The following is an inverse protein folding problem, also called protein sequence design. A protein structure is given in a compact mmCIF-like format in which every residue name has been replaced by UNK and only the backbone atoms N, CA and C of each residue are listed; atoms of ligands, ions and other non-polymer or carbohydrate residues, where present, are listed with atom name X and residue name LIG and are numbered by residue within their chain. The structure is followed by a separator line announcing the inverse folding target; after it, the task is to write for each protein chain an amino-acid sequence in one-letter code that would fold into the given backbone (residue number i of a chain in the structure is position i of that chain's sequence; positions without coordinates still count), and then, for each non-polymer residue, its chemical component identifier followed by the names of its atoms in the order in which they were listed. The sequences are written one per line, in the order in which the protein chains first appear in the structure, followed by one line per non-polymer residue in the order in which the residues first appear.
data_IF_517811588933
#
_entry.id   IF_517811588933
#
_cell.length_a   1.000
_cell.length_b   1.000
_cell.length_c   1.000
_cell.angle_alpha   90.00
_cell.angle_beta   90.00
_cell.angle_gamma   90.00
#
_symmetry.space_group_name_H-M   'P 1'
#
loop_
_entity.id
_entity.type
_entity.pdbx_description
1 polymer ?
#
# COMPACT_ATOMS: atom_id res chain seq x y z
N UNK A 1 65.30 60.21 19.35
CA UNK A 1 64.34 60.85 20.10
C UNK A 1 63.71 59.93 20.87
N UNK A 2 63.45 60.15 22.58
CA UNK A 2 62.70 58.82 23.16
C UNK A 2 62.35 57.79 22.51
N UNK A 3 63.07 56.88 24.17
CA UNK A 3 62.49 55.70 24.46
C UNK A 3 61.56 55.42 25.36
N UNK A 4 60.68 54.47 25.05
CA UNK A 4 59.90 53.71 26.26
C UNK A 4 59.79 52.36 25.86
N UNK A 5 60.22 51.42 26.79
CA UNK A 5 59.74 49.76 26.43
C UNK A 5 59.08 49.30 27.64
N UNK A 6 58.97 48.17 27.10
CA UNK A 6 58.27 46.99 28.18
C UNK A 6 58.21 46.42 29.44
N UNK A 7 57.02 46.69 30.35
CA UNK A 7 57.87 45.38 31.60
C UNK A 7 56.22 44.54 31.87
N UNK A 8 56.07 43.58 31.23
CA UNK A 8 56.80 42.18 31.91
C UNK A 8 55.53 41.76 32.31
N UNK A 9 54.93 40.12 32.86
CA UNK A 9 54.20 39.29 33.33
C UNK A 9 55.00 39.25 34.67
N UNK A 10 54.56 38.26 35.52
CA UNK A 10 54.61 37.44 36.94
C UNK A 10 53.88 36.45 37.17
N UNK A 11 54.29 35.09 37.21
CA UNK A 11 53.62 34.21 37.29
C UNK A 11 53.95 33.24 38.79
N UNK A 12 53.51 32.53 40.24
CA UNK A 12 54.21 32.49 41.22
C UNK A 12 53.37 31.15 41.85
N UNK A 13 54.47 30.23 42.39
CA UNK A 13 53.98 28.66 42.25
C UNK A 13 54.77 28.63 43.82
N UNK A 14 54.45 27.42 44.62
CA UNK A 14 53.34 26.73 45.16
C UNK A 14 53.19 26.40 46.63
N UNK A 15 52.05 26.25 47.02
CA UNK A 15 51.81 25.61 48.38
C UNK A 15 50.81 24.85 48.32
N UNK A 16 50.34 23.49 48.90
CA UNK A 16 49.57 22.77 49.27
C UNK A 16 49.53 23.28 51.15
N UNK A 17 48.81 22.74 52.04
CA UNK A 17 48.54 22.06 53.21
C UNK A 17 47.35 21.82 53.37
N UNK A 18 47.13 19.96 53.98
CA UNK A 18 46.62 19.88 55.10
C UNK A 18 44.47 20.52 55.49
N UNK A 19 43.73 19.92 55.71
CA UNK A 19 42.82 19.60 56.27
C UNK A 19 41.36 18.78 56.32
N UNK A 20 41.71 18.23 57.00
CA UNK A 20 40.45 17.32 57.42
C UNK A 20 39.58 17.78 58.19
N UNK A 21 38.15 17.65 57.64
CA UNK A 21 36.85 18.08 58.35
C UNK A 21 35.50 16.47 58.30
N UNK A 22 35.35 16.25 59.44
CA UNK A 22 34.47 15.26 58.88
C UNK A 22 32.80 16.10 59.50
N UNK A 23 32.19 16.05 58.57
CA UNK A 23 30.80 17.32 58.26
C UNK A 23 29.67 15.60 57.62
N UNK A 24 28.85 15.48 59.19
CA UNK A 24 27.56 14.85 59.41
C UNK A 24 27.13 14.33 58.13
N UNK A 25 26.70 12.80 57.77
CA UNK A 25 25.62 12.84 56.95
C UNK A 25 24.43 13.55 57.76
N UNK A 26 23.41 14.56 56.25
CA UNK A 26 22.06 14.66 56.26
C UNK A 26 21.79 13.90 55.46
N UNK A 27 20.28 13.02 55.13
CA UNK A 27 20.20 12.64 54.28
C UNK A 27 18.71 13.19 54.02
N UNK A 28 18.98 13.87 52.55
CA UNK A 28 17.80 14.83 52.26
C UNK A 28 17.39 13.92 51.28
N UNK A 29 15.99 13.72 50.79
CA UNK A 29 14.95 12.50 50.06
C UNK A 29 15.10 13.46 48.72
N UNK A 30 15.63 13.47 47.72
CA UNK A 30 15.67 13.49 46.73
C UNK A 30 14.60 12.94 46.05
N UNK A 31 13.41 13.56 46.23
CA UNK A 31 12.01 13.19 45.40
C UNK A 31 12.45 12.83 43.75
N UNK A 32 12.87 12.31 43.35
CA UNK A 32 13.18 12.29 41.50
C UNK A 32 12.07 12.20 41.20
N UNK A 33 11.06 13.00 40.67
CA UNK A 33 10.17 13.09 39.86
C UNK A 33 10.28 12.57 38.71
N UNK A 34 10.82 10.83 38.57
CA UNK A 34 10.71 10.23 37.50
C UNK A 34 9.50 10.57 36.29
N UNK A 35 9.60 11.71 35.79
CA UNK A 35 8.65 12.03 34.35
C UNK A 35 8.68 11.05 33.55
N UNK A 36 7.63 9.66 33.88
CA UNK A 36 7.40 8.58 32.71
C UNK A 36 6.60 9.46 31.65
N UNK A 37 7.46 10.00 30.60
CA UNK A 37 6.75 9.89 29.28
C UNK A 37 6.58 8.62 28.70
N UNK A 38 5.28 8.76 29.17
CA UNK A 38 3.96 7.36 28.40
C UNK A 38 4.72 7.48 27.40
N UNK A 39 5.29 6.23 26.88
CA UNK A 39 5.80 6.11 25.69
C UNK A 39 4.04 5.72 24.83
N UNK A 40 3.77 6.83 23.93
CA UNK A 40 2.61 6.84 23.29
C UNK A 40 2.61 5.73 22.50
N UNK A 41 1.61 4.71 23.01
CA UNK A 41 1.60 3.39 22.65
C UNK A 41 0.72 3.00 21.29
N UNK A 42 1.84 3.18 20.45
CA UNK A 42 1.38 3.07 18.86
C UNK A 42 0.01 2.11 18.92
N UNK A 43 -1.21 2.54 18.34
CA UNK A 43 -2.36 1.78 18.50
C UNK A 43 -1.91 0.07 17.79
N UNK A 44 -2.17 -0.94 18.58
CA UNK A 44 -2.20 -2.13 18.07
C UNK A 44 -3.16 -2.94 17.43
N UNK A 45 -2.78 -2.97 16.50
CA UNK A 45 -3.77 -3.91 15.84
C UNK A 45 -4.36 -3.36 13.78
N UNK A 46 -3.51 -2.74 13.45
CA UNK A 46 -3.90 -1.99 12.09
C UNK A 46 -2.36 -3.04 11.41
N UNK A 47 -2.79 -3.40 10.05
CA UNK A 47 -1.87 -3.86 8.90
C UNK A 47 -1.06 -2.52 8.55
N UNK A 48 0.00 -2.20 8.29
CA UNK A 48 0.84 -1.53 8.03
C UNK A 48 0.14 -0.91 6.42
N UNK A 49 0.38 0.69 5.99
CA UNK A 49 0.32 1.11 4.73
C UNK A 49 1.00 1.86 4.29
N UNK A 50 0.88 2.32 3.23
CA UNK A 50 1.83 3.13 2.43
C UNK A 50 1.90 4.46 3.05
N UNK A 51 1.05 4.83 4.13
CA UNK A 51 1.16 6.17 4.76
C UNK A 51 2.25 6.19 5.92
N UNK A 52 2.68 5.00 6.60
CA UNK A 52 3.27 4.54 7.72
C UNK A 52 5.06 4.89 6.96
N UNK A 53 5.26 5.19 6.12
CA UNK A 53 6.75 5.62 5.83
C UNK A 53 8.12 4.38 5.60
N UNK A 54 7.31 3.63 4.85
CA UNK A 54 7.38 2.36 4.48
C UNK A 54 8.78 2.12 3.98
N UNK A 55 9.61 2.98 3.13
CA UNK A 55 10.46 3.04 2.53
C UNK A 55 11.14 4.22 2.49
N UNK A 56 12.77 4.48 2.43
CA UNK A 56 13.65 5.60 2.89
C UNK A 56 13.77 6.37 1.74
N UNK A 57 13.35 7.60 1.45
CA UNK A 57 14.00 8.59 0.53
C UNK A 57 15.35 8.38 -0.30
N UNK A 58 16.59 7.61 0.13
CA UNK A 58 17.54 6.95 -0.70
C UNK A 58 16.92 5.94 -1.54
N UNK A 59 15.92 4.96 -1.11
CA UNK A 59 15.79 4.05 -1.76
C UNK A 59 15.13 4.29 -3.13
N UNK A 60 13.79 5.31 -2.78
CA UNK A 60 13.17 5.76 -3.39
C UNK A 60 14.05 6.54 -4.86
N UNK A 61 15.31 7.39 -4.31
CA UNK A 61 16.19 8.07 -5.21
C UNK A 61 16.99 6.88 -6.05
N UNK A 62 17.18 5.47 -5.44
CA UNK A 62 18.03 4.73 -6.02
C UNK A 62 16.82 3.76 -7.59
N UNK A 63 15.52 3.88 -6.71
CA UNK A 63 15.13 3.75 -7.72
C UNK A 63 14.06 4.60 -8.76
N UNK A 64 14.19 5.33 -8.81
CA UNK A 64 14.31 6.36 -10.08
C UNK A 64 14.88 6.09 -11.13
N UNK A 65 16.67 6.05 -10.47
CA UNK A 65 17.58 5.70 -11.41
C UNK A 65 17.18 4.58 -12.29
N UNK A 66 17.01 3.31 -11.78
CA UNK A 66 16.47 1.99 -11.89
C UNK A 66 15.52 1.88 -12.57
N UNK A 67 14.77 2.66 -12.37
CA UNK A 67 13.33 2.55 -13.31
C UNK A 67 14.01 3.74 -14.80
N UNK A 68 14.23 4.53 -14.36
CA UNK A 68 14.91 5.43 -16.04
C UNK A 68 15.55 4.38 -16.46
N UNK A 69 16.41 3.80 -16.11
CA UNK A 69 16.96 2.38 -17.14
C UNK A 69 16.18 1.27 -17.70
N UNK A 70 14.79 0.94 -17.34
CA UNK A 70 14.50 -0.40 -17.38
C UNK A 70 13.09 0.04 -17.40
N UNK A 71 11.89 1.10 -17.53
CA UNK A 71 10.78 1.30 -17.54
C UNK A 71 10.21 2.35 -18.03
N UNK A 72 10.91 3.33 -17.79
CA UNK A 72 10.84 4.94 -18.54
C UNK A 72 10.38 4.94 -19.69
N UNK A 73 11.12 4.08 -20.98
CA UNK A 73 10.88 4.19 -22.31
C UNK A 73 9.54 3.97 -22.28
N UNK A 74 8.95 2.77 -21.83
CA UNK A 74 7.03 2.86 -21.62
C UNK A 74 6.22 3.31 -21.36
N UNK A 75 6.72 3.67 -19.67
CA UNK A 75 6.11 3.81 -18.74
C UNK A 75 6.33 5.55 -18.73
N UNK A 76 7.15 6.47 -19.41
CA UNK A 76 7.22 7.96 -19.63
C UNK A 76 8.42 7.95 -17.97
N UNK A 77 8.82 9.18 -18.51
CA UNK A 77 10.14 9.41 -16.99
C UNK A 77 9.88 9.88 -16.13
N UNK A 78 8.45 10.00 -15.67
CA UNK A 78 7.43 10.69 -14.87
C UNK A 78 6.61 10.09 -14.22
N UNK A 79 6.67 8.84 -14.83
CA UNK A 79 5.27 7.35 -14.84
C UNK A 79 4.01 8.14 -15.12
N UNK A 80 3.91 8.89 -15.92
CA UNK A 80 3.11 9.52 -16.58
C UNK A 80 2.20 8.57 -17.85
N UNK A 81 3.10 7.59 -17.91
CA UNK A 81 2.71 6.48 -19.15
C UNK A 81 3.18 7.04 -20.70
N UNK A 82 2.78 6.30 -21.67
CA UNK A 82 3.27 6.37 -23.15
C UNK A 82 2.49 5.30 -23.81
N UNK A 83 3.42 4.54 -24.45
CA UNK A 83 3.18 3.21 -24.59
C UNK A 83 2.77 2.04 -23.83
N UNK A 84 3.29 2.14 -22.73
CA UNK A 84 2.91 1.28 -21.14
C UNK A 84 2.08 2.37 -20.33
N UNK A 85 1.28 1.62 -19.60
CA UNK A 85 0.24 2.35 -18.67
C UNK A 85 1.14 3.02 -17.89
N UNK A 86 -0.03 4.70 -17.42
CA UNK A 86 0.56 4.89 -16.36
C UNK A 86 0.25 4.75 -14.89
N UNK A 87 1.98 4.75 -13.97
CA UNK A 87 2.14 4.32 -12.68
C UNK A 87 2.19 5.33 -11.85
N UNK A 88 1.58 6.54 -12.35
CA UNK A 88 1.16 7.79 -11.36
C UNK A 88 0.12 8.08 -11.26
N UNK A 89 -1.02 8.95 -10.24
CA UNK A 89 -2.18 9.41 -9.92
C UNK A 89 -3.40 8.57 -10.00
N UNK A 90 -4.54 8.86 -10.75
CA UNK A 90 -6.00 7.79 -11.16
C UNK A 90 -5.32 6.65 -11.55
N UNK A 91 -4.70 6.24 -12.69
CA UNK A 91 -4.28 5.27 -13.04
C UNK A 91 -3.73 4.08 -11.58
N UNK A 92 -2.64 4.82 -11.12
CA UNK A 92 -2.25 4.06 -9.97
C UNK A 92 -3.28 3.84 -9.02
N UNK A 93 -4.16 4.16 -8.70
CA UNK A 93 -5.40 4.12 -8.01
C UNK A 93 -6.48 3.27 -8.29
N UNK A 94 -7.10 3.11 -9.79
CA UNK A 94 -7.35 2.29 -10.33
C UNK A 94 -7.22 0.85 -10.39
N UNK A 95 -5.65 0.69 -10.33
CA UNK A 95 -5.10 -0.38 -10.55
C UNK A 95 -4.67 -1.01 -8.99
N UNK A 96 -4.10 -0.19 -7.76
CA UNK A 96 -3.60 -0.61 -6.47
C UNK A 96 -4.86 -0.02 -5.57
N UNK A 97 -5.53 0.71 -5.65
CA UNK A 97 -5.97 0.82 -4.10
C UNK A 97 -6.96 -0.36 -3.81
N UNK A 98 -6.95 -0.77 -2.37
CA UNK A 98 -7.24 -2.26 -2.02
C UNK A 98 -6.07 -3.34 -1.78
N UNK A 99 -4.98 -3.17 -2.53
CA UNK A 99 -4.11 -4.22 -2.59
C UNK A 99 -3.24 -4.07 -1.92
N UNK A 100 -2.03 -5.20 -1.82
CA UNK A 100 -0.80 -4.58 -0.57
C UNK A 100 0.46 -4.24 -1.73
N UNK A 101 1.33 -3.47 -1.40
CA UNK A 101 2.49 -3.11 -2.02
C UNK A 101 3.46 -4.41 -2.82
N UNK A 102 3.11 -5.50 -1.32
CA UNK A 102 3.63 -7.03 -2.19
C UNK A 102 2.67 -7.72 -3.46
N UNK A 103 1.88 -7.59 -3.30
CA UNK A 103 1.22 -7.67 -4.74
C UNK A 103 1.72 -6.75 -6.22
N UNK A 104 1.84 -5.24 -5.69
CA UNK A 104 2.24 -4.79 -6.69
C UNK A 104 3.59 -5.29 -7.17
N UNK A 105 4.53 -5.55 -5.91
CA UNK A 105 5.81 -5.85 -6.47
C UNK A 105 5.97 -6.98 -6.78
N UNK A 106 5.04 -8.05 -6.32
CA UNK A 106 4.54 -9.46 -7.55
C UNK A 106 4.43 -9.61 -8.33
N UNK A 107 3.56 -8.73 -9.15
CA UNK A 107 2.92 -8.02 -10.41
C UNK A 107 4.22 -8.25 -11.21
N UNK A 108 4.54 -6.87 -11.04
CA UNK A 108 5.64 -6.23 -11.65
C UNK A 108 7.21 -7.11 -11.89
N UNK A 109 7.14 -8.16 -11.11
CA UNK A 109 8.09 -9.11 -10.91
C UNK A 109 7.76 -9.96 -12.28
N UNK A 110 6.71 -10.70 -12.02
CA UNK A 110 5.89 -11.55 -12.80
C UNK A 110 5.66 -10.73 -14.40
N UNK A 111 5.47 -9.74 -14.69
CA UNK A 111 5.38 -8.85 -16.09
C UNK A 111 6.14 -8.07 -16.98
N UNK A 112 7.39 -7.44 -15.76
CA UNK A 112 8.25 -6.56 -16.25
C UNK A 112 9.52 -7.34 -15.99
N UNK A 113 10.27 -6.15 -17.17
CA UNK A 113 10.42 -5.62 -18.05
C UNK A 113 9.44 -6.45 -19.05
N UNK A 114 8.64 -5.38 -19.94
CA UNK A 114 7.70 -6.34 -20.82
C UNK A 114 8.53 -6.40 -22.32
N UNK A 115 8.35 -7.61 -22.99
CA UNK A 115 8.88 -8.29 -24.23
C UNK A 115 8.05 -9.08 -24.64
N UNK A 116 7.55 -9.00 -26.14
CA UNK A 116 6.25 -9.65 -26.84
C UNK A 116 7.17 -11.39 -26.72
N UNK A 117 8.37 -12.00 -26.81
CA UNK A 117 8.58 -12.96 -26.31
C UNK A 117 8.56 -13.40 -24.76
N UNK A 118 8.40 -12.34 -23.50
CA UNK A 118 8.09 -12.66 -22.16
C UNK A 118 9.67 -12.71 -21.77
N UNK A 119 10.80 -13.22 -22.54
CA UNK A 119 12.25 -13.21 -22.06
C UNK A 119 12.80 -12.15 -21.28
N UNK A 120 12.55 -11.18 -20.87
CA UNK A 120 12.58 -10.42 -19.86
C UNK A 120 12.13 -10.03 -18.92
N UNK A 121 11.13 -10.74 -18.50
CA UNK A 121 9.85 -11.20 -17.15
C UNK A 121 10.81 -11.54 -15.97
N UNK A 122 10.70 -10.74 -15.29
CA UNK A 122 11.26 -11.16 -14.18
C UNK A 122 12.98 -10.92 -14.00
N UNK A 123 13.56 -10.66 -15.01
CA UNK A 123 15.05 -11.02 -15.21
C UNK A 123 15.86 -10.02 -14.13
N UNK A 124 15.43 -9.07 -13.73
CA UNK A 124 15.98 -8.11 -12.80
C UNK A 124 16.38 -8.60 -11.48
N UNK A 125 17.18 -8.18 -10.44
CA UNK A 125 16.93 -8.58 -9.16
C UNK A 125 16.06 -7.78 -8.32
N UNK A 126 15.74 -9.25 -7.32
CA UNK A 126 14.48 -9.09 -6.50
C UNK A 126 14.50 -7.51 -5.63
N UNK A 127 16.05 -6.84 -5.15
CA UNK A 127 16.01 -5.76 -4.96
C UNK A 127 16.26 -4.59 -5.41
N UNK A 128 16.16 -5.05 -7.23
CA UNK A 128 16.44 -3.85 -8.09
C UNK A 128 14.85 -3.52 -8.18
N UNK A 129 13.76 -4.16 -8.23
CA UNK A 129 12.12 -4.38 -8.26
C UNK A 129 11.56 -3.25 -7.03
N UNK A 130 12.40 -4.05 -6.21
CA UNK A 130 12.04 -3.09 -4.08
C UNK A 130 11.89 -1.78 -4.47
N UNK A 131 13.38 -1.49 -5.08
CA UNK A 131 13.73 0.22 -5.29
C UNK A 131 13.08 0.52 -6.32
N UNK A 132 12.29 -0.03 -7.54
CA UNK A 132 11.62 0.76 -8.80
C UNK A 132 10.17 0.76 -7.98
N UNK A 133 9.84 -0.08 -7.10
CA UNK A 133 8.22 0.64 -6.33
C UNK A 133 8.47 1.09 -5.51
N UNK A 134 9.31 1.25 -4.62
CA UNK A 134 9.45 2.43 -4.08
C UNK A 134 9.55 3.99 -4.36
N UNK A 135 9.97 4.09 -5.73
CA UNK A 135 10.35 5.04 -6.46
C UNK A 135 8.21 5.21 -6.98
N UNK A 136 7.97 4.17 -7.32
CA UNK A 136 6.37 4.43 -7.91
C UNK A 136 5.55 4.83 -6.03
N UNK A 137 5.61 4.41 -5.10
CA UNK A 137 5.35 4.94 -4.14
C UNK A 137 5.89 5.97 -3.34
N UNK A 138 6.61 6.56 -4.07
CA UNK A 138 7.20 7.84 -3.73
C UNK A 138 6.40 8.89 -4.35
N UNK A 139 6.42 8.76 -6.00
CA UNK A 139 5.82 9.60 -6.63
C UNK A 139 4.55 9.54 -6.82
N UNK A 140 3.88 8.63 -6.08
CA UNK A 140 2.07 8.65 -5.57
C UNK A 140 2.36 9.89 -4.47
N UNK A 141 2.75 10.59 -4.39
CA UNK A 141 2.80 11.17 -2.90
C UNK A 141 2.96 10.41 -1.33
N UNK A 142 3.20 9.12 -1.42
CA UNK A 142 3.38 8.28 -0.09
C UNK A 142 4.71 8.79 0.81
N UNK A 143 4.38 8.78 2.14
CA UNK A 143 5.64 9.53 2.72
C UNK A 143 7.06 8.49 2.99
N UNK A 144 7.82 8.85 2.73
CA UNK A 144 9.40 8.44 3.22
C UNK A 144 9.64 8.30 4.59
N UNK A 145 9.94 7.13 5.55
CA UNK A 145 10.68 7.04 6.72
C UNK A 145 12.04 6.84 7.03
N UNK A 146 12.26 6.22 7.85
CA UNK A 146 13.44 5.77 8.40
C UNK A 146 14.23 4.06 8.27
N UNK A 147 13.21 3.22 7.61
CA UNK A 147 13.53 2.71 7.29
C UNK A 147 13.01 1.59 5.72
N UNK A 148 14.25 0.59 4.92
CA UNK A 148 13.66 0.79 3.75
C UNK A 148 12.71 -0.71 3.53
N UNK A 149 12.17 -0.51 2.48
CA UNK A 149 11.14 -1.27 2.21
C UNK A 149 12.10 -2.97 1.97
N UNK A 150 11.79 -4.11 2.50
CA UNK A 150 12.42 -5.13 2.00
C UNK A 150 11.08 -6.18 1.17
N UNK A 151 11.18 -7.16 0.37
CA UNK A 151 10.08 -7.91 0.33
C UNK A 151 9.69 -8.47 1.21
N UNK A 152 9.83 -9.25 2.31
CA UNK A 152 9.09 -9.77 3.40
C UNK A 152 8.50 -8.75 4.15
N UNK A 153 8.82 -7.48 4.16
CA UNK A 153 7.76 -6.04 4.88
C UNK A 153 7.05 -5.66 4.09
N UNK A 154 6.62 -5.52 2.49
CA UNK A 154 6.18 -4.99 1.09
C UNK A 154 4.72 -6.31 1.63
N UNK A 155 4.67 -7.45 1.85
CA UNK A 155 3.51 -8.16 1.86
C UNK A 155 2.42 -7.31 2.53
N UNK A 156 2.38 -7.06 4.24
CA UNK A 156 1.64 -6.75 5.11
C UNK A 156 1.22 -5.29 4.30
N UNK A 157 1.96 -4.55 4.03
CA UNK A 157 1.44 -2.90 3.21
C UNK A 157 0.47 -2.72 2.63
N UNK A 158 -0.30 -2.16 3.21
CA UNK A 158 -1.92 -1.85 2.64
C UNK A 158 -1.77 -0.25 1.61
N UNK A 159 -2.13 -0.31 0.84
CA UNK A 159 -2.45 0.83 -0.22
C UNK A 159 -3.54 1.11 -0.33
N UNK A 160 -3.92 2.18 0.35
CA UNK A 160 -5.75 3.02 1.17
C UNK A 160 -5.20 4.26 0.87
N UNK A 161 -6.32 4.87 1.06
CA UNK A 161 -6.82 6.18 1.46
C UNK A 161 -6.28 6.29 2.61
N UNK A 162 -5.61 7.98 2.97
CA UNK A 162 -5.37 8.23 4.15
C UNK A 162 -6.65 8.15 4.99
N UNK A 163 -8.19 8.19 4.53
CA UNK A 163 -9.25 7.95 5.37
C UNK A 163 -9.10 6.20 6.16
N UNK A 164 -8.45 5.59 5.48
CA UNK A 164 -8.49 4.21 5.71
C UNK A 164 -8.96 3.09 3.82
N UNK A 165 -9.62 2.43 4.49
CA UNK A 165 -10.16 1.39 2.97
C UNK A 165 -11.39 1.84 2.78
N UNK A 166 -11.20 1.72 1.36
CA UNK A 166 -12.52 2.48 1.38
C UNK A 166 -13.48 1.75 -0.29
N UNK A 167 -13.99 2.34 -1.04
CA UNK A 167 -14.50 1.26 -2.15
C UNK A 167 -13.73 1.21 -2.91
N UNK A 168 -13.72 0.29 -4.12
CA UNK A 168 -12.77 0.37 -5.46
C UNK A 168 -13.12 1.51 -6.22
N UNK A 169 -12.56 1.54 -6.98
CA UNK A 169 -12.91 2.84 -8.14
C UNK A 169 -13.62 2.31 -9.24
N UNK A 170 -14.08 2.99 -10.01
CA UNK A 170 -14.55 2.98 -11.30
C UNK A 170 -13.42 2.72 -12.12
N UNK A 171 -14.16 1.25 -13.19
CA UNK A 171 -13.04 0.57 -13.95
C UNK A 171 -11.95 -0.46 -12.84
N UNK A 172 -12.19 -0.58 -11.68
CA UNK A 172 -11.41 -1.36 -10.59
C UNK A 172 -11.69 -3.11 -11.43
N UNK A 173 -10.57 -4.08 -11.63
CA UNK A 173 -11.16 -5.23 -11.84
C UNK A 173 -11.60 -5.75 -10.34
N UNK A 174 -12.84 -6.43 -10.23
CA UNK A 174 -13.03 -6.55 -8.79
C UNK A 174 -13.98 -8.02 -8.97
N UNK A 175 -14.09 -8.43 -8.10
CA UNK A 175 -14.50 -10.07 -7.65
C UNK A 175 -15.81 -9.59 -6.64
N UNK A 176 -17.39 -10.03 -7.07
CA UNK A 176 -18.48 -9.77 -6.45
C UNK A 176 -19.25 -11.39 -6.12
N UNK A 177 -19.62 -12.00 -5.30
CA UNK A 177 -20.82 -13.00 -4.77
C UNK A 177 -22.22 -12.22 -5.24
N UNK A 178 -23.21 -13.07 -5.35
CA UNK A 178 -24.52 -12.56 -4.84
C UNK A 178 -25.68 -13.96 -5.47
N UNK A 179 -26.46 -13.65 -5.32
CA UNK A 179 -28.03 -14.36 -5.59
C UNK A 179 -28.24 -13.89 -7.63
N UNK A 180 -28.18 -14.92 -8.22
CA UNK A 180 -28.71 -14.29 -9.75
C UNK A 180 -30.45 -13.97 -9.47
N UNK A 181 -30.48 -12.81 -9.75
CA UNK A 181 -32.23 -12.37 -9.97
C UNK A 181 -32.78 -13.10 -11.35
N UNK A 182 -33.83 -13.45 -11.18
CA UNK A 182 -34.83 -13.56 -12.59
C UNK A 182 -34.60 -12.20 -13.21
N UNK A 183 -34.52 -13.05 -15.16
CA UNK A 183 -34.01 -11.54 -15.96
C UNK A 183 -35.08 -10.70 -15.53
N UNK A 184 -34.28 -9.42 -15.86
CA UNK A 184 -35.72 -8.01 -15.48
C UNK A 184 -36.32 -8.15 -17.09
N UNK A 185 -37.57 -7.38 -16.72
CA UNK A 185 -38.04 -7.03 -18.02
C UNK A 185 -38.10 -6.21 -19.35
N UNK A 186 -36.64 -5.51 -19.28
CA UNK A 186 -35.60 -4.59 -19.73
C UNK A 186 -34.86 -5.87 -20.58
N UNK A 187 -34.69 -6.75 -20.15
CA UNK A 187 -33.38 -8.36 -20.65
C UNK A 187 -32.29 -8.43 -19.68
N UNK A 188 -32.21 -7.41 -18.62
CA UNK A 188 -31.06 -7.20 -18.05
C UNK A 188 -30.76 -8.48 -16.61
N UNK A 189 -29.75 -8.53 -16.69
CA UNK A 189 -29.15 -9.57 -15.67
C UNK A 189 -28.92 -8.76 -14.49
N UNK A 190 -29.17 -9.30 -13.05
CA UNK A 190 -28.87 -8.69 -11.59
C UNK A 190 -28.23 -9.73 -10.54
N UNK A 191 -27.30 -9.80 -10.30
CA UNK A 191 -26.76 -9.89 -9.43
C UNK A 191 -27.29 -9.19 -7.61
N UNK A 192 -28.14 -9.96 -7.02
CA UNK A 192 -29.28 -8.90 -6.00
C UNK A 192 -28.33 -9.85 -4.53
N UNK A 193 -28.49 -9.43 -3.04
CA UNK A 193 -27.59 -9.34 -2.29
C UNK A 193 -26.04 -9.74 -2.81
N UNK A 194 -26.13 -8.69 -3.36
CA UNK A 194 -24.04 -8.88 -3.38
C UNK A 194 -23.29 -8.33 -2.09
N UNK A 195 -22.37 -8.95 -2.49
CA UNK A 195 -20.81 -8.53 -1.54
C UNK A 195 -20.49 -7.26 -1.55
N UNK A 196 -19.71 -6.21 -1.01
CA UNK A 196 -18.93 -5.38 -1.48
C UNK A 196 -17.74 -5.95 -2.35
N UNK A 197 -17.58 -5.24 -3.37
CA UNK A 197 -17.02 -6.07 -4.47
C UNK A 197 -15.28 -5.68 -3.99
N UNK A 198 -14.57 -7.10 -4.38
CA UNK A 198 -13.16 -7.07 -4.03
C UNK A 198 -11.95 -7.35 -4.83
N UNK A 199 -10.93 -6.62 -4.74
CA UNK A 199 -9.71 -6.91 -5.99
C UNK A 199 -9.86 -8.54 -6.34
N UNK A 200 -10.19 -8.08 -7.91
CA UNK A 200 -10.01 -10.10 -8.03
C UNK A 200 -8.89 -10.47 -8.25
N UNK A 201 -8.91 -11.50 -6.86
CA UNK A 201 -7.27 -12.49 -6.57
C UNK A 201 -7.92 -14.07 -7.08
N UNK A 202 -6.98 -14.29 -6.63
CA UNK A 202 -7.31 -16.15 -7.17
C UNK A 202 -7.80 -16.71 -6.17
N UNK A 203 -9.24 -16.41 -5.46
CA UNK A 203 -10.70 -16.52 -4.47
C UNK A 203 -10.94 -17.97 -4.89
N UNK A 204 -10.83 -19.25 -4.05
CA UNK A 204 -11.65 -20.67 -3.77
C UNK A 204 -12.76 -20.30 -3.83
N UNK A 205 -13.02 -21.12 -4.98
CA UNK A 205 -15.27 -21.25 -4.95
C UNK A 205 -15.72 -21.64 -3.71
N UNK A 206 -14.30 -22.30 -2.94
CA UNK A 206 -15.10 -22.09 -1.64
C UNK A 206 -15.62 -21.93 -0.09
N UNK A 207 -14.86 -20.63 -0.39
CA UNK A 207 -14.71 -18.70 -0.31
C UNK A 207 -15.99 -18.43 -0.29
N UNK A 208 -16.28 -18.59 -2.16
CA UNK A 208 -17.60 -17.58 -2.47
C UNK A 208 -18.82 -18.41 -1.87
N UNK A 209 -19.02 -19.47 -1.52
CA UNK A 209 -20.11 -20.27 -1.10
C UNK A 209 -20.69 -19.80 0.19
N UNK A 210 -19.22 -19.36 1.07
CA UNK A 210 -20.09 -19.36 2.32
C UNK A 210 -19.68 -17.43 2.73
N UNK A 211 -19.11 -16.78 2.00
CA UNK A 211 -19.05 -15.46 2.00
C UNK A 211 -20.54 -14.66 2.67
N UNK A 212 -20.39 -14.23 3.45
CA UNK A 212 -21.49 -13.15 4.15
C UNK A 212 -21.83 -12.35 3.24
N UNK A 213 -23.01 -12.15 2.44
CA UNK A 213 -23.83 -11.15 1.12
C UNK A 213 -23.85 -10.09 2.35
N UNK A 214 -24.69 -9.26 1.17
CA UNK A 214 -24.85 -8.13 1.65
C UNK A 214 -26.08 -7.03 0.65
N UNK A 215 -27.22 -6.34 1.34
CA UNK A 215 -27.85 -5.38 0.27
C UNK A 215 -27.78 -4.72 -1.01
N UNK A 216 -26.60 -5.24 -1.53
CA UNK A 216 -26.01 -4.43 -2.80
C UNK A 216 -26.86 -5.30 -3.94
N UNK A 217 -27.12 -4.75 -4.90
CA UNK A 217 -27.28 -4.91 -6.22
C UNK A 217 -26.16 -4.54 -7.55
N UNK A 218 -26.47 -5.30 -8.37
CA UNK A 218 -25.05 -5.26 -9.77
C UNK A 218 -25.87 -5.71 -10.85
N UNK A 219 -25.97 -4.86 -12.03
CA UNK A 219 -26.65 -4.97 -12.82
C UNK A 219 -24.99 -5.57 -13.72
N UNK A 220 -25.62 -6.77 -14.57
CA UNK A 220 -24.64 -7.46 -15.34
C UNK A 220 -24.53 -7.19 -16.46
N UNK A 221 -23.58 -6.42 -17.26
CA UNK A 221 -23.60 -5.68 -18.62
C UNK A 221 -22.42 -6.86 -19.21
N UNK A 222 -22.78 -6.81 -20.71
CA UNK A 222 -22.11 -7.87 -21.49
C UNK A 222 -22.03 -8.98 -21.54
N UNK A 223 -22.95 -9.79 -20.99
CA UNK A 223 -23.54 -11.22 -20.59
C UNK A 223 -23.65 -12.14 -21.77
N UNK A 224 -22.88 -12.44 -22.48
CA UNK A 224 -22.90 -12.86 -23.73
C UNK A 224 -24.04 -14.54 -23.90
N UNK A 225 -23.81 -15.22 -23.01
CA UNK A 225 -24.87 -16.42 -22.42
C UNK A 225 -25.60 -16.61 -21.74
N UNK A 226 -26.74 -17.03 -21.87
CA UNK A 226 -27.96 -16.79 -21.14
C UNK A 226 -27.64 -17.54 -19.99
N UNK A 227 -27.85 -17.28 -18.41
CA UNK A 227 -27.42 -17.09 -17.21
C UNK A 227 -29.17 -18.00 -16.79
N UNK A 228 -30.33 -17.72 -17.44
CA UNK A 228 -31.60 -18.53 -16.92
C UNK A 228 -31.56 -19.57 -16.23
N UNK A 229 -30.94 -20.83 -16.45
CA UNK A 229 -30.49 -21.96 -15.54
C UNK A 229 -29.58 -21.63 -14.49
N UNK A 230 -29.30 -20.62 -13.88
CA UNK A 230 -29.27 -20.41 -12.61
C UNK A 230 -29.23 -19.54 -11.68
N UNK A 231 -30.48 -18.67 -12.46
CA UNK A 231 -31.60 -17.96 -11.47
C UNK A 231 -32.17 -18.64 -10.06
N UNK A 232 -31.45 -18.22 -8.85
CA UNK A 232 -31.57 -18.30 -7.40
C UNK A 232 -30.43 -18.76 -7.11
N UNK A 233 -29.21 -19.35 -7.92
CA UNK A 233 -27.84 -19.86 -7.74
C UNK A 233 -27.04 -18.62 -7.30
N UNK A 234 -26.27 -18.72 -6.53
CA UNK A 234 -25.35 -18.06 -5.87
C UNK A 234 -24.19 -17.93 -6.71
N UNK A 235 -23.80 -16.80 -7.56
CA UNK A 235 -22.62 -16.76 -8.28
C UNK A 235 -22.19 -16.13 -7.91
N UNK A 236 -20.58 -16.30 -8.70
CA UNK A 236 -19.48 -15.30 -8.14
C UNK A 236 -18.89 -14.97 -9.89
N UNK A 237 -19.09 -13.32 -10.30
CA UNK A 237 -18.59 -12.36 -10.70
C UNK A 237 -17.40 -11.65 -10.66
N UNK A 238 -16.67 -11.90 -11.64
CA UNK A 238 -15.87 -11.21 -11.85
C UNK A 238 -16.04 -10.33 -13.24
N UNK A 239 -15.38 -9.19 -13.23
CA UNK A 239 -15.36 -7.78 -14.15
C UNK A 239 -15.01 -6.69 -13.71
N UNK A 240 -15.02 -5.31 -14.57
CA UNK A 240 -14.62 -4.06 -14.42
C UNK A 240 -15.92 -3.37 -13.94
N UNK A 241 -15.72 -2.71 -12.67
CA UNK A 241 -16.22 -2.18 -11.97
C UNK A 241 -16.65 -0.68 -12.63
N UNK A 242 -18.50 -0.85 -12.58
CA UNK A 242 -18.98 0.45 -13.79
C UNK A 242 -19.16 1.49 -12.43
N UNK A 243 -18.88 2.52 -12.44
CA UNK A 243 -18.86 3.45 -10.97
C UNK A 243 -17.94 2.83 -9.92
N UNK A 244 -17.72 4.01 -8.67
CA UNK A 244 -16.89 3.36 -7.60
C UNK A 244 -17.87 2.33 -7.06
N UNK A 245 -17.58 1.63 -6.11
CA UNK A 245 -18.23 0.59 -5.73
C UNK A 245 -18.78 -0.72 -6.61
N UNK A 246 -19.33 -0.15 -7.96
CA UNK A 246 -19.87 -1.14 -8.73
C UNK A 246 -21.49 -0.61 -8.64
N UNK A 247 -21.20 0.89 -7.97
CA UNK A 247 -22.99 1.56 -8.64
C UNK A 247 -23.92 1.65 -9.91
N UNK A 248 -23.00 1.61 -10.90
CA UNK A 248 -23.37 1.04 -12.06
C UNK A 248 -23.63 -0.25 -12.56
N UNK A 249 -23.56 -0.92 -12.27
CA UNK A 249 -23.37 -2.81 -12.32
C UNK A 249 -21.82 -2.88 -12.28
N UNK A 250 -21.39 -3.72 -13.20
CA UNK A 250 -20.76 -4.77 -13.61
C UNK A 250 -20.06 -4.88 -15.48
N UNK A 251 -18.98 -4.33 -16.12
CA UNK A 251 -18.88 -5.10 -16.95
C UNK A 251 -17.99 -6.67 -17.33
N UNK A 252 -18.85 -7.68 -17.65
CA UNK A 252 -18.43 -9.05 -16.82
C UNK A 252 -17.22 -9.75 -17.60
N UNK A 253 -16.54 -10.00 -17.19
CA UNK A 253 -15.67 -11.32 -18.20
C UNK A 253 -15.58 -12.43 -17.43
N UNK A 254 -16.13 -13.01 -16.09
CA UNK A 254 -16.36 -14.27 -15.45
C UNK A 254 -17.84 -14.23 -14.64
N UNK A 255 -18.57 -15.59 -15.02
CA UNK A 255 -20.04 -16.02 -14.33
C UNK A 255 -19.60 -17.29 -14.09
N UNK A 256 -19.88 -17.31 -12.64
CA UNK A 256 -19.88 -19.03 -12.05
C UNK A 256 -20.87 -18.96 -10.99
N UNK A 257 -21.35 -20.25 -11.50
CA UNK A 257 -22.71 -20.72 -10.07
C UNK A 257 -22.02 -21.52 -9.37
N UNK A 258 -21.58 -20.82 -8.25
CA UNK A 258 -20.30 -21.31 -6.84
C UNK A 258 -21.70 -22.30 -5.60
N UNK A 259 -23.10 -22.11 -5.73
CA UNK A 259 -24.32 -22.96 -5.19
C UNK A 259 -25.59 -22.77 -5.82
N UNK A 260 -25.95 -23.95 -6.20
CA UNK A 260 -27.13 -24.03 -6.19
C UNK A 260 -28.09 -23.05 -6.06
N UNK A 261 -28.21 -22.98 -4.89
CA UNK A 261 -29.25 -21.67 -4.05
C UNK A 261 -28.56 -20.83 -3.56
N UNK A 262 -28.97 -19.34 -3.34
CA UNK A 262 -28.90 -18.23 -2.55
C UNK A 262 -29.39 -18.22 -1.67
N UNK A 263 -28.58 -18.50 -0.34
CA UNK A 263 -29.27 -18.37 1.33
C UNK A 263 -28.84 -17.39 1.88
#
# INVERSE_FOLDING_TARGET
MRRVALLTVALGLVASWMGASVSALRAESAFSTSSLRRAEQSPAGGQPSVWDGVFTADQADRGRRLFSMNCAECHGDNLEGGEGKALSGTQFWTDWKETTVGELLTYIRANMPFSEDGSLKGTLATSTYVDIVTHILQTNGFPAGMKELTPDSSVGVRIVTQDGPGELPNNAFAHVVGCLAPRGADGSWTLVKGTRPRRASTTSASADRDVPLSDREYELKFVLTSLTRFVGHRMAVTGLLLGTGGINGLNVSTVESVANTCN
#
